data_IF_703696737723
#
_entry.id   IF_703696737723
#
_cell.length_a   1.000
_cell.length_b   1.000
_cell.length_c   1.000
_cell.angle_alpha   90.00
_cell.angle_beta   90.00
_cell.angle_gamma   90.00
#
_symmetry.space_group_name_H-M   'P 1'
#
loop_
_entity.id
_entity.type
_entity.pdbx_description
1 polymer ?
#
# COMPACT_ATOMS: atom_id res chain seq x y z
N UNK A 1 5.07 7.90 0.05
CA UNK A 1 4.98 9.70 -0.58
C UNK A 1 6.78 9.05 0.14
N UNK A 2 7.50 8.67 0.75
CA UNK A 2 8.77 9.21 0.68
C UNK A 2 9.51 8.55 -0.50
N UNK A 3 9.00 7.24 -0.49
CA UNK A 3 9.65 6.40 -1.62
C UNK A 3 9.26 7.23 -3.54
N UNK A 4 8.30 7.65 -3.42
CA UNK A 4 7.54 7.88 -4.47
C UNK A 4 8.89 9.32 -4.93
N UNK A 5 8.54 10.30 -3.57
CA UNK A 5 10.13 11.41 -3.90
C UNK A 5 11.52 11.37 -4.29
N UNK A 6 11.68 10.20 -3.72
CA UNK A 6 13.03 9.62 -3.81
C UNK A 6 13.26 8.76 -5.37
N UNK A 7 12.27 8.44 -6.35
CA UNK A 7 12.03 7.65 -7.71
C UNK A 7 11.57 9.17 -8.35
N UNK A 8 11.49 10.27 -7.82
CA UNK A 8 11.16 11.52 -8.59
C UNK A 8 9.54 11.18 -9.10
N UNK A 9 8.68 10.70 -8.46
CA UNK A 9 7.36 9.97 -9.41
C UNK A 9 5.97 10.62 -7.93
N UNK A 10 5.08 11.00 -8.25
CA UNK A 10 3.51 10.90 -7.74
C UNK A 10 3.13 9.30 -6.69
N UNK A 11 2.73 9.29 -6.39
CA UNK A 11 2.02 7.90 -5.55
C UNK A 11 1.31 7.46 -6.89
N UNK A 12 0.90 8.16 -8.09
CA UNK A 12 0.01 7.24 -8.83
C UNK A 12 0.54 6.59 -9.39
N UNK A 13 1.87 7.63 -9.91
CA UNK A 13 2.95 6.93 -11.24
C UNK A 13 3.52 5.87 -10.22
N UNK A 14 4.19 5.86 -9.38
CA UNK A 14 4.66 4.60 -8.60
C UNK A 14 3.68 3.57 -8.51
N UNK A 15 2.46 3.70 -8.61
CA UNK A 15 1.34 1.84 -8.79
C UNK A 15 1.46 1.09 -9.99
N UNK A 16 1.75 2.73 -10.57
CA UNK A 16 1.43 2.52 -12.39
C UNK A 16 2.95 1.89 -12.82
N UNK A 17 4.18 2.41 -12.45
CA UNK A 17 5.18 1.38 -12.18
C UNK A 17 5.67 0.48 -12.13
N UNK A 18 4.99 0.00 -10.74
CA UNK A 18 5.04 -1.07 -10.10
C UNK A 18 4.00 -1.98 -10.34
N UNK A 19 2.97 -1.95 -10.81
CA UNK A 19 2.26 -2.62 -11.73
C UNK A 19 2.71 -3.38 -13.46
N UNK A 20 3.98 -2.45 -13.99
CA UNK A 20 4.58 -2.97 -14.94
C UNK A 20 6.17 -3.90 -14.64
N UNK A 21 6.61 -3.46 -13.20
CA UNK A 21 7.74 -4.52 -12.77
C UNK A 21 7.67 -5.68 -11.97
N UNK A 22 9.06 -6.22 -11.61
CA UNK A 22 9.41 -7.31 -10.97
C UNK A 22 9.73 -7.40 -9.82
N UNK A 23 9.11 -7.35 -8.63
CA UNK A 23 9.27 -6.90 -7.68
C UNK A 23 10.87 -7.66 -6.64
N UNK A 24 11.53 -6.34 -6.45
CA UNK A 24 13.15 -6.47 -6.25
C UNK A 24 12.24 -6.49 -4.71
N UNK A 25 13.40 -7.43 -4.00
CA UNK A 25 13.28 -7.58 -2.62
C UNK A 25 13.46 -6.26 -1.56
N UNK A 26 12.70 -5.75 -1.16
CA UNK A 26 13.25 -4.74 -0.20
C UNK A 26 13.49 -5.37 1.54
N UNK A 27 14.52 -5.22 2.36
CA UNK A 27 14.33 -6.09 3.58
C UNK A 27 14.42 -5.55 4.33
N UNK A 28 13.75 -4.20 4.54
CA UNK A 28 14.18 -3.42 5.64
C UNK A 28 12.77 -2.83 5.95
N UNK A 29 12.30 -3.39 7.51
CA UNK A 29 11.01 -2.94 8.17
C UNK A 29 11.35 -1.64 8.23
N UNK A 30 12.19 -0.63 8.73
CA UNK A 30 12.45 0.44 9.06
C UNK A 30 12.12 1.40 7.10
N UNK A 31 11.30 2.34 7.13
CA UNK A 31 11.59 3.27 6.17
C UNK A 31 12.81 3.93 5.79
N UNK A 32 13.82 4.49 6.88
CA UNK A 32 15.04 5.08 6.92
C UNK A 32 16.06 4.11 5.91
N UNK A 33 15.68 2.58 6.31
CA UNK A 33 16.72 1.61 5.89
C UNK A 33 16.39 1.53 4.78
N UNK A 34 15.28 1.76 4.52
CA UNK A 34 14.49 1.01 2.92
C UNK A 34 14.56 1.85 2.26
N UNK A 35 14.69 3.56 2.45
CA UNK A 35 14.81 4.56 1.51
C UNK A 35 16.62 3.94 1.29
N UNK A 36 17.50 3.77 1.99
CA UNK A 36 18.85 3.71 1.41
C UNK A 36 19.24 2.62 0.74
N UNK A 37 18.39 1.49 0.79
CA UNK A 37 18.81 0.52 -0.42
C UNK A 37 17.69 0.69 -1.31
N UNK A 38 16.96 1.63 -1.68
CA UNK A 38 16.09 2.28 -2.89
C UNK A 38 17.15 3.35 -3.08
N UNK A 39 18.17 3.70 -2.75
CA UNK A 39 19.44 4.44 -3.49
C UNK A 39 20.54 4.02 -3.68
N UNK A 40 20.37 2.78 -3.05
CA UNK A 40 21.29 1.36 -3.40
C UNK A 40 21.03 1.16 -4.89
N UNK A 41 19.98 -0.01 -5.20
CA UNK A 41 19.27 0.34 -6.31
C UNK A 41 19.46 0.88 -7.53
N UNK A 42 18.78 2.02 -7.08
CA UNK A 42 19.15 3.27 -8.44
C UNK A 42 20.34 3.17 -8.85
N UNK A 43 21.68 3.37 -7.64
CA UNK A 43 23.09 3.29 -8.21
C UNK A 43 23.40 2.08 -8.99
N UNK A 44 22.66 1.00 -8.52
CA UNK A 44 23.14 -0.46 -9.22
C UNK A 44 22.44 -0.27 -10.59
N UNK A 45 22.14 0.83 -11.08
CA UNK A 45 20.70 1.00 -12.48
C UNK A 45 20.00 -0.02 -12.61
N UNK A 46 19.29 -0.63 -11.55
CA UNK A 46 17.73 -1.49 -11.42
C UNK A 46 16.50 -0.45 -12.01
N UNK A 47 15.88 -1.00 -12.70
CA UNK A 47 14.93 -0.28 -13.15
C UNK A 47 13.65 0.16 -12.31
N UNK A 48 13.01 1.49 -12.69
CA UNK A 48 12.52 2.23 -11.60
C UNK A 48 11.23 1.46 -11.76
N UNK A 49 10.55 0.55 -12.32
CA UNK A 49 9.47 -0.39 -12.54
C UNK A 49 9.50 -1.47 -11.28
N UNK A 50 10.81 -2.13 -11.39
CA UNK A 50 11.18 -3.28 -10.16
C UNK A 50 11.36 -2.92 -8.63
N UNK A 51 12.14 -1.37 -9.02
CA UNK A 51 12.13 -1.18 -7.68
C UNK A 51 10.79 -0.09 -7.10
N UNK A 52 10.00 0.27 -8.02
CA UNK A 52 8.62 0.68 -7.45
C UNK A 52 7.38 -0.58 -6.97
N UNK A 53 8.07 -1.92 -7.55
CA UNK A 53 7.52 -3.34 -7.38
C UNK A 53 7.61 -3.42 -5.95
N UNK A 54 9.16 -3.45 -5.58
CA UNK A 54 9.36 -4.01 -4.58
C UNK A 54 9.17 -2.71 -3.41
N UNK A 55 8.92 -1.82 -3.51
CA UNK A 55 8.34 -0.86 -2.54
C UNK A 55 7.13 -0.79 -2.30
N UNK A 56 5.99 -1.25 -3.15
CA UNK A 56 4.76 -1.93 -3.16
C UNK A 56 4.62 -2.90 -2.63
N UNK A 57 4.88 -3.67 -2.73
CA UNK A 57 5.15 -5.44 -1.86
C UNK A 57 5.52 -5.32 -1.05
N UNK A 58 6.78 -4.45 -0.59
CA UNK A 58 7.25 -4.47 0.76
C UNK A 58 6.12 -3.70 1.85
N UNK A 59 5.51 -2.83 1.57
CA UNK A 59 4.44 -2.03 1.73
C UNK A 59 2.96 -2.76 2.17
N UNK A 60 2.83 -3.70 1.24
CA UNK A 60 1.27 -4.47 1.49
C UNK A 60 1.66 -5.76 2.56
N UNK A 61 3.30 -5.94 2.15
CA UNK A 61 3.54 -7.30 3.72
C UNK A 61 3.40 -6.63 4.40
N UNK A 62 3.71 -5.39 4.74
CA UNK A 62 3.78 -5.05 6.42
C UNK A 62 1.97 -5.12 6.57
N UNK A 63 1.27 -4.04 5.67
CA UNK A 63 -0.20 -4.61 5.97
C UNK A 63 -0.57 -6.08 6.05
N UNK A 64 -0.16 -6.58 5.73
CA UNK A 64 -0.58 -8.36 5.80
C UNK A 64 -0.10 -8.79 6.87
N UNK A 65 1.07 -8.83 7.07
CA UNK A 65 1.56 -9.18 8.65
C UNK A 65 0.81 -8.37 10.02
N UNK A 66 0.41 -7.22 10.01
CA UNK A 66 -0.62 -6.54 11.07
C UNK A 66 -1.32 -6.96 10.84
N UNK A 67 -1.85 -7.20 9.76
CA UNK A 67 -3.83 -7.90 10.02
C UNK A 67 -3.79 -9.24 10.26
N UNK A 68 -2.29 -10.22 9.47
CA UNK A 68 -2.85 -11.75 10.17
C UNK A 68 -3.04 -11.73 11.83
N UNK A 69 -2.27 -10.65 12.45
CA UNK A 69 -2.57 -11.03 13.49
C UNK A 69 -4.07 -10.90 14.32
N UNK A 70 -4.83 -10.69 13.70
CA UNK A 70 -6.50 -11.45 13.75
C UNK A 70 -7.02 -12.14 13.03
N UNK A 71 -8.04 -12.79 13.33
CA UNK A 71 -8.57 -13.85 12.48
C UNK A 71 -9.52 -13.14 11.96
N UNK A 72 -8.79 -13.10 10.53
CA UNK A 72 -9.57 -12.50 9.20
C UNK A 72 -11.15 -13.23 8.61
N UNK A 73 -12.12 -12.07 8.30
CA UNK A 73 -13.36 -12.89 7.89
C UNK A 73 -12.93 -13.65 6.30
N UNK A 74 -13.35 -14.16 5.56
CA UNK A 74 -13.46 -14.46 4.34
C UNK A 74 -13.62 -13.33 3.27
N UNK A 75 -13.86 -11.77 3.64
CA UNK A 75 -13.91 -10.86 3.14
C UNK A 75 -13.32 -9.47 4.01
N UNK A 76 -12.35 -8.99 2.91
CA UNK A 76 -11.46 -7.90 4.27
C UNK A 76 -11.79 -6.83 3.14
N UNK A 77 -12.23 -5.99 3.77
CA UNK A 77 -12.75 -4.19 2.98
C UNK A 77 -11.17 -3.12 3.27
N UNK A 78 -10.91 -2.37 2.36
CA UNK A 78 -9.72 -1.93 1.98
C UNK A 78 -10.32 -0.40 2.07
N UNK A 79 -9.98 0.89 2.88
CA UNK A 79 -10.38 2.10 3.02
C UNK A 79 -9.12 2.97 3.00
N UNK A 80 -9.15 4.56 3.48
CA UNK A 80 -8.60 5.26 2.99
C UNK A 80 -7.89 5.28 1.51
N UNK A 81 -6.73 6.49 1.25
CA UNK A 81 -6.05 6.07 0.24
C UNK A 81 -5.65 5.62 -0.81
N UNK A 82 -5.25 4.21 -0.55
CA UNK A 82 -4.80 3.14 -0.92
C UNK A 82 -5.95 2.30 -1.44
N UNK A 83 -7.61 2.69 -1.32
CA UNK A 83 -8.63 1.83 -1.85
C UNK A 83 -8.63 2.53 -2.86
N UNK A 84 -8.08 3.45 -3.56
CA UNK A 84 -8.52 3.62 -5.13
C UNK A 84 -7.19 3.27 -6.13
N UNK A 85 -6.63 2.53 -5.09
CA UNK A 85 -5.40 1.68 -6.40
C UNK A 85 -5.85 0.44 -6.26
N UNK A 86 -6.71 -0.68 -7.36
CA UNK A 86 -6.53 -1.74 -7.29
C UNK A 86 -5.67 -3.23 -7.54
N UNK A 87 -4.52 -2.49 -8.22
CA UNK A 87 -3.01 -3.42 -8.04
C UNK A 87 -2.88 -2.95 -6.64
N UNK A 88 -2.90 -2.51 -5.63
CA UNK A 88 -2.73 -2.85 -4.21
C UNK A 88 -3.76 -3.79 -3.54
N UNK A 89 -4.77 -3.61 -3.64
CA UNK A 89 -5.89 -4.56 -3.48
C UNK A 89 -5.83 -5.91 -3.99
N UNK A 90 -5.20 -5.82 -5.13
CA UNK A 90 -5.06 -7.21 -5.87
C UNK A 90 -3.57 -7.44 -4.74
N UNK A 91 -2.66 -6.86 -5.04
CA UNK A 91 -1.54 -7.69 -3.74
C UNK A 91 -1.68 -7.91 -2.55
N UNK A 92 -2.26 -7.06 -1.77
CA UNK A 92 -3.61 -7.69 -0.54
C UNK A 92 -3.99 -8.70 -0.60
N UNK A 93 -4.70 -9.10 -1.40
CA UNK A 93 -5.70 -10.13 -1.41
C UNK A 93 -4.84 -11.62 -1.85
N UNK A 94 -3.81 -11.45 -2.81
CA UNK A 94 -2.88 -12.71 -2.67
C UNK A 94 -2.08 -12.56 -1.21
N UNK A 95 -1.82 -11.99 -0.89
CA UNK A 95 -0.83 -12.20 0.60
C UNK A 95 -1.51 -12.44 1.70
N UNK A 96 -2.57 -11.96 1.82
CA UNK A 96 -3.52 -12.63 2.49
C UNK A 96 -4.46 -13.48 2.40
N UNK A 97 -4.57 -14.45 1.50
CA UNK A 97 -5.62 -15.65 0.95
C UNK A 97 -6.67 -15.14 0.91
N UNK A 98 -7.21 -13.98 0.92
CA UNK A 98 -8.81 -13.65 0.97
C UNK A 98 -9.07 -12.48 0.39
N UNK A 99 -10.59 -12.27 0.12
CA UNK A 99 -10.93 -11.10 -0.80
C UNK A 99 -11.03 -9.82 -0.16
N UNK A 100 -10.15 -8.92 -0.90
CA UNK A 100 -9.80 -8.11 -0.74
C UNK A 100 -10.52 -6.38 -1.35
N UNK A 101 -11.38 -6.05 -0.95
CA UNK A 101 -12.54 -5.32 -2.00
C UNK A 101 -12.07 -4.03 -1.04
N UNK A 102 -11.96 -3.41 -2.31
CA UNK A 102 -12.36 -1.63 -2.30
C UNK A 102 -12.89 -1.24 -1.87
N UNK A 103 -13.57 0.03 -1.00
CA UNK A 103 -14.22 0.24 -0.72
C UNK A 103 -14.63 1.49 -1.55
N UNK A 104 -15.62 2.08 -2.29
CA UNK A 104 -16.13 3.12 -2.60
C UNK A 104 -16.04 4.35 -1.99
N UNK A 105 -15.72 4.95 -2.33
CA UNK A 105 -15.25 6.67 -1.70
C UNK A 105 -14.31 6.07 -0.21
N UNK A 106 -13.75 5.19 -0.03
CA UNK A 106 -12.98 4.49 1.00
C UNK A 106 -11.94 5.86 2.10
N UNK A 107 -11.21 6.28 0.49
CA UNK A 107 -10.62 7.53 1.36
C UNK A 107 -11.31 8.57 2.00
N UNK A 108 -12.51 8.40 1.89
CA UNK A 108 -13.35 10.15 3.15
C UNK A 108 -14.23 8.89 4.02
N UNK A 109 -13.71 7.44 4.33
CA UNK A 109 -14.65 6.20 5.55
C UNK A 109 -14.68 7.11 6.75
N UNK A 110 -13.24 7.38 7.31
CA UNK A 110 -12.64 7.78 8.26
C UNK A 110 -13.94 9.72 8.74
N UNK A 111 -13.79 9.81 7.69
CA UNK A 111 -14.34 11.31 7.93
C UNK A 111 -15.99 11.02 7.74
N UNK A 112 -16.33 10.02 7.19
CA UNK A 112 -17.96 9.84 7.23
C UNK A 112 -18.16 9.32 8.28
N UNK A 113 -17.80 8.48 9.23
CA UNK A 113 -18.03 7.30 10.02
C UNK A 113 -17.90 8.91 11.18
N UNK A 114 -17.22 9.72 11.17
CA UNK A 114 -16.69 11.10 12.22
C UNK A 114 -18.33 11.48 12.26
N UNK A 115 -18.48 11.90 11.06
CA UNK A 115 -19.90 12.68 11.44
C UNK A 115 -21.21 12.24 11.38
N UNK A 116 -21.43 10.61 11.03
CA UNK A 116 -22.14 10.02 11.73
C UNK A 116 -22.13 9.81 12.91
N UNK A 117 -21.04 9.94 14.20
CA UNK A 117 -21.13 9.51 15.44
C UNK A 117 -21.16 10.99 15.94
N UNK A 118 -20.74 12.15 15.36
CA UNK A 118 -21.56 13.26 15.78
C UNK A 118 -22.68 13.37 15.92
N UNK A 119 -23.63 12.91 14.94
CA UNK A 119 -24.87 13.04 14.35
C UNK A 119 -25.56 12.03 15.44
N UNK A 120 -24.73 11.14 15.95
CA UNK A 120 -26.06 10.44 17.23
C UNK A 120 -25.41 10.50 18.59
N UNK A 121 -24.47 11.55 18.75
CA UNK A 121 -24.13 11.94 19.89
C UNK A 121 -25.23 13.18 20.24
N UNK A 122 -25.11 13.77 19.38
CA UNK A 122 -26.39 15.22 19.12
C UNK A 122 -27.91 15.24 18.77
N UNK A 123 -27.84 14.08 19.23
CA UNK A 123 -29.45 13.66 19.52
C UNK A 123 -29.97 13.17 21.41
#
# INVERSE_FOLDING_TARGET
EIMANRLGVTIEELFELASQGNAVPISSLCTVFAESEVISMIGEGRSREDIAAGVVHSVAEKVAQLARRKQLPGTVILTGGLSECPYFAGILSEKLECNVSAMRDGRYAGALGAALLAREKTK
#
